data_IF_130303461728
#
_entry.id   IF_130303461728
#
_cell.length_a   1.000
_cell.length_b   1.000
_cell.length_c   1.000
_cell.angle_alpha   90.00
_cell.angle_beta   90.00
_cell.angle_gamma   90.00
#
_symmetry.space_group_name_H-M   'P 1'
#
loop_
_entity.id
_entity.type
_entity.pdbx_description
1 polymer ?
#
# COMPACT_ATOMS: atom_id res chain seq x y z
N UNK A 1 13.07 -9.42 9.01
CA UNK A 1 11.29 -9.45 9.75
C UNK A 1 11.39 -8.62 10.53
N UNK A 2 11.99 -8.77 12.27
CA UNK A 2 11.78 -8.03 13.03
C UNK A 2 11.79 -6.16 13.06
N UNK A 3 13.21 -5.98 12.00
CA UNK A 3 13.10 -5.08 11.85
C UNK A 3 12.03 -3.97 10.73
N UNK A 4 11.76 -5.00 9.61
CA UNK A 4 10.51 -4.38 8.86
C UNK A 4 9.27 -3.82 10.20
N UNK A 5 9.19 -4.37 10.82
CA UNK A 5 8.27 -4.34 11.90
C UNK A 5 8.42 -3.19 12.89
N UNK A 6 9.61 -2.88 13.40
CA UNK A 6 9.90 -1.77 14.45
C UNK A 6 10.07 -0.39 13.52
N UNK A 7 10.64 -0.71 11.81
CA UNK A 7 10.41 0.73 10.80
C UNK A 7 9.19 0.76 10.77
N UNK A 8 7.65 -0.10 11.05
CA UNK A 8 6.51 0.40 10.43
C UNK A 8 5.77 1.37 11.69
N UNK A 9 6.34 0.06 12.94
CA UNK A 9 5.66 1.28 14.04
C UNK A 9 6.66 2.44 14.18
N UNK A 10 7.95 2.73 14.47
CA UNK A 10 8.57 3.65 14.68
C UNK A 10 7.70 5.00 13.72
N UNK A 11 7.77 5.23 12.03
CA UNK A 11 7.01 5.58 11.26
C UNK A 11 5.72 6.31 11.69
N UNK A 12 5.09 5.21 12.05
CA UNK A 12 3.72 5.25 12.76
C UNK A 12 3.24 5.81 13.77
N UNK A 13 4.27 6.11 15.08
CA UNK A 13 4.67 6.98 15.88
C UNK A 13 4.83 8.23 15.46
N UNK A 14 5.96 8.29 15.15
CA UNK A 14 6.49 9.80 14.37
C UNK A 14 5.51 10.30 13.54
N UNK A 15 4.81 10.25 12.60
CA UNK A 15 3.67 10.24 11.85
C UNK A 15 2.34 10.85 12.36
N UNK A 16 1.93 10.23 13.22
CA UNK A 16 0.49 10.66 14.38
C UNK A 16 1.64 11.42 15.11
N UNK A 17 2.34 11.50 15.88
CA UNK A 17 3.24 12.97 16.27
C UNK A 17 3.07 14.00 15.42
N UNK A 18 3.64 14.31 14.26
CA UNK A 18 3.38 14.91 13.34
C UNK A 18 2.59 15.64 12.91
N UNK A 19 1.03 14.75 12.54
CA UNK A 19 0.31 15.26 11.78
C UNK A 19 -0.95 15.38 13.36
N UNK A 20 -0.87 14.91 13.88
CA UNK A 20 -1.36 15.69 15.27
C UNK A 20 -1.04 17.20 15.95
N UNK A 21 0.26 17.68 15.58
CA UNK A 21 0.98 18.49 15.99
C UNK A 21 1.29 20.00 14.53
N UNK A 22 0.63 19.40 13.42
CA UNK A 22 0.59 20.05 12.21
C UNK A 22 -0.89 20.47 11.99
N UNK A 23 -1.60 19.58 11.68
CA UNK A 23 -2.82 19.39 11.17
C UNK A 23 -4.27 19.37 11.62
N UNK A 24 -3.90 18.62 13.08
CA UNK A 24 -5.18 18.59 14.00
C UNK A 24 -4.91 18.77 14.87
N UNK A 25 -4.73 20.39 15.00
CA UNK A 25 -4.85 20.88 16.14
C UNK A 25 -6.29 21.22 16.75
N UNK A 26 -6.65 20.38 17.12
CA UNK A 26 -8.11 20.51 17.75
C UNK A 26 -8.44 21.01 19.03
N UNK A 27 -8.54 21.49 19.38
CA UNK A 27 -9.39 22.19 21.04
C UNK A 27 -9.75 20.52 21.67
N UNK A 28 -9.26 20.20 22.92
CA UNK A 28 -9.79 19.45 23.20
C UNK A 28 -11.14 19.60 23.91
N UNK A 29 -12.07 18.68 23.28
CA UNK A 29 -13.72 18.77 23.75
C UNK A 29 -13.64 17.98 25.07
N UNK A 30 -14.09 19.26 25.73
CA UNK A 30 -14.82 18.87 27.73
C UNK A 30 -15.15 17.68 28.04
N UNK A 31 -14.14 16.43 28.04
CA UNK A 31 -15.36 15.23 28.42
C UNK A 31 -15.87 15.14 29.42
N UNK A 32 -17.41 15.33 28.94
CA UNK A 32 -18.14 15.46 29.57
C UNK A 32 -18.89 13.74 30.20
N UNK A 33 -18.14 12.94 30.65
CA UNK A 33 -18.85 11.62 30.88
C UNK A 33 -20.06 11.43 31.98
N UNK A 34 -20.90 11.62 31.63
CA UNK A 34 -21.65 10.54 32.38
C UNK A 34 -21.58 9.12 32.67
N UNK A 35 -21.03 8.27 33.23
CA UNK A 35 -20.50 7.18 32.73
C UNK A 35 -21.96 5.95 33.04
N UNK A 36 -22.32 5.57 31.86
CA UNK A 36 -22.96 4.37 31.66
C UNK A 36 -22.76 3.44 32.57
N UNK A 37 -23.88 2.45 33.41
CA UNK A 37 -24.25 1.52 34.33
C UNK A 37 -22.90 0.88 33.43
N UNK A 38 -21.88 0.03 34.15
CA UNK A 38 -20.82 -0.96 33.78
C UNK A 38 -22.04 -1.91 33.36
N UNK A 39 -22.37 -2.54 32.02
CA UNK A 39 -23.03 -3.98 32.14
C UNK A 39 -22.20 -4.57 31.25
N UNK A 40 -21.98 -6.16 31.91
CA UNK A 40 -21.59 -6.90 30.86
C UNK A 40 -22.05 -7.49 29.58
N UNK A 41 -21.74 -7.21 28.51
CA UNK A 41 -22.19 -7.30 26.97
C UNK A 41 -22.59 -8.60 27.35
N UNK A 42 -23.82 -9.35 26.86
CA UNK A 42 -24.80 -10.28 26.39
C UNK A 42 -23.86 -11.10 25.17
N UNK A 43 -23.55 -12.17 25.14
CA UNK A 43 -22.70 -12.88 24.15
C UNK A 43 -23.93 -12.88 22.71
N UNK A 44 -25.19 -12.81 22.67
CA UNK A 44 -25.96 -12.74 21.95
C UNK A 44 -25.72 -11.36 20.89
N UNK A 45 -25.24 -10.08 21.96
CA UNK A 45 -25.02 -8.69 20.94
C UNK A 45 -23.90 -8.83 20.88
N UNK A 46 -22.78 -9.28 21.29
CA UNK A 46 -21.23 -9.58 21.03
C UNK A 46 -21.69 -9.96 19.53
N UNK A 47 -22.20 -11.32 19.41
CA UNK A 47 -22.26 -12.17 17.79
C UNK A 47 -22.92 -11.58 17.05
N UNK A 48 -24.14 -10.57 17.67
CA UNK A 48 -24.74 -9.65 16.54
C UNK A 48 -23.58 -8.54 16.01
N UNK A 49 -23.24 -7.96 17.05
CA UNK A 49 -21.99 -7.31 16.42
C UNK A 49 -21.05 -7.41 15.13
N UNK A 50 -20.59 -8.25 15.81
CA UNK A 50 -19.27 -8.86 15.01
C UNK A 50 -19.75 -9.26 13.95
N UNK A 51 -20.95 -10.04 14.02
CA UNK A 51 -21.60 -10.16 12.44
C UNK A 51 -22.07 -9.07 11.51
N UNK A 52 -22.25 -8.17 12.20
CA UNK A 52 -22.78 -7.09 11.31
C UNK A 52 -21.59 -6.59 10.74
N UNK A 53 -20.65 -6.45 11.74
CA UNK A 53 -19.15 -5.58 11.37
C UNK A 53 -18.61 -6.81 10.22
N UNK A 54 -18.39 -8.12 10.32
CA UNK A 54 -18.16 -8.69 9.63
C UNK A 54 -19.19 -9.03 7.68
N UNK A 55 -20.12 -9.00 8.02
CA UNK A 55 -21.55 -8.48 6.60
C UNK A 55 -20.73 -7.11 5.92
N UNK A 56 -20.63 -6.31 6.79
CA UNK A 56 -20.31 -4.91 6.09
C UNK A 56 -18.68 -4.88 5.57
N UNK A 57 -18.11 -5.76 6.01
CA UNK A 57 -16.62 -5.96 5.12
C UNK A 57 -16.74 -7.08 3.77
N UNK A 58 -17.11 -7.82 4.09
CA UNK A 58 -17.65 -8.97 3.07
C UNK A 58 -18.28 -7.64 1.69
N UNK A 59 -18.92 -6.95 2.27
CA UNK A 59 -20.13 -6.63 1.02
C UNK A 59 -19.29 -5.79 0.61
N UNK A 60 -18.41 -4.77 0.77
CA UNK A 60 -17.05 -4.09 0.69
C UNK A 60 -16.54 -4.55 0.16
N UNK A 61 -15.59 -5.72 0.71
CA UNK A 61 -14.40 -6.45 -0.15
C UNK A 61 -15.05 -6.90 -1.01
N UNK A 62 -16.17 -7.54 -1.27
CA UNK A 62 -16.63 -8.46 -2.82
C UNK A 62 -16.95 -7.33 -3.82
N UNK A 63 -17.28 -6.23 -3.32
CA UNK A 63 -18.15 -5.36 -4.53
C UNK A 63 -16.58 -4.52 -4.95
N UNK A 64 -16.13 -3.72 -4.19
CA UNK A 64 -14.91 -2.76 -4.12
C UNK A 64 -13.56 -3.52 -4.82
N UNK A 65 -12.74 -4.57 -4.04
CA UNK A 65 -12.16 -5.53 -4.35
C UNK A 65 -12.45 -6.21 -5.98
N UNK A 66 -13.71 -6.37 -6.04
CA UNK A 66 -14.06 -7.62 -7.60
C UNK A 66 -13.74 -6.53 -8.88
N UNK A 67 -14.78 -5.34 -8.38
CA UNK A 67 -14.54 -4.42 -9.29
C UNK A 67 -13.13 -3.95 -10.25
N UNK A 68 -12.63 -3.79 -8.90
CA UNK A 68 -10.91 -2.99 -9.14
C UNK A 68 -10.02 -4.30 -9.49
N UNK A 69 -10.00 -5.61 -9.57
CA UNK A 69 -9.46 -6.45 -9.76
C UNK A 69 -10.14 -6.82 -11.68
N UNK A 70 -11.10 -6.50 -11.88
CA UNK A 70 -11.70 -6.78 -13.49
C UNK A 70 -10.62 -5.85 -14.02
N UNK A 71 -10.39 -4.40 -13.32
CA UNK A 71 -9.98 -3.31 -14.21
C UNK A 71 -8.70 -3.73 -14.07
N UNK A 72 -7.68 -4.02 -13.36
CA UNK A 72 -6.66 -4.35 -13.11
C UNK A 72 -6.22 -5.56 -13.98
N UNK A 73 -7.12 -6.61 -14.16
CA UNK A 73 -6.75 -7.45 -15.17
C UNK A 73 -6.60 -7.14 -16.42
N UNK A 74 -7.66 -6.73 -16.57
CA UNK A 74 -7.77 -5.64 -18.20
C UNK A 74 -6.54 -4.63 -18.61
N UNK A 75 -6.40 -3.73 -17.44
CA UNK A 75 -5.02 -2.94 -17.44
C UNK A 75 -4.06 -3.50 -18.11
N UNK A 76 -3.84 -5.30 -17.36
CA UNK A 76 -2.58 -5.76 -17.37
C UNK A 76 -2.86 -7.10 -19.13
N UNK A 77 -4.07 -7.25 -19.57
CA UNK A 77 -3.48 -8.03 -20.46
C UNK A 77 -4.15 -7.29 -21.87
N UNK A 78 -4.36 -6.14 -22.18
CA UNK A 78 -4.61 -5.45 -23.18
C UNK A 78 -3.89 -4.20 -23.08
N UNK A 79 -3.49 -3.60 -24.95
CA UNK A 79 -2.54 -2.75 -24.99
C UNK A 79 -3.41 -1.72 -25.81
N UNK A 80 -3.40 0.00 -25.78
CA UNK A 80 -4.29 0.88 -25.51
C UNK A 80 -5.29 0.85 -27.25
N UNK A 81 -4.47 -0.45 -27.95
CA UNK A 81 -5.46 -0.42 -29.04
C UNK A 81 -6.11 -1.59 -29.17
N UNK A 82 -6.54 -1.90 -27.24
CA UNK A 82 -7.59 -3.32 -26.72
C UNK A 82 -7.44 -4.29 -27.84
N UNK A 83 -5.99 -4.71 -27.96
CA UNK A 83 -5.43 -6.33 -28.32
C UNK A 83 -5.00 -6.69 -26.93
N UNK A 84 -5.18 -8.13 -27.25
CA UNK A 84 -4.24 -8.85 -26.16
C UNK A 84 -2.78 -9.29 -26.45
N UNK A 85 -1.94 -8.75 -25.48
CA UNK A 85 -0.45 -8.50 -25.41
C UNK A 85 0.20 -8.95 -24.24
N UNK A 86 1.53 -9.22 -24.45
CA UNK A 86 2.03 -10.03 -23.35
C UNK A 86 2.31 -8.74 -22.16
N UNK A 87 2.47 -9.19 -21.00
CA UNK A 87 2.58 -8.72 -19.74
C UNK A 87 3.51 -7.41 -19.79
N UNK A 88 4.59 -7.49 -20.48
CA UNK A 88 5.65 -6.44 -20.62
C UNK A 88 4.97 -5.11 -22.23
N UNK A 89 4.13 -5.30 -22.62
CA UNK A 89 3.55 -4.02 -23.48
C UNK A 89 2.08 -3.82 -23.34
N UNK A 90 1.70 -4.68 -22.04
CA UNK A 90 0.20 -4.11 -21.39
C UNK A 90 0.75 -2.59 -21.09
N UNK A 91 -0.85 -1.78 -20.95
CA UNK A 91 -1.54 -0.53 -20.47
C UNK A 91 -0.19 -0.24 -19.24
N UNK A 92 -0.58 -1.08 -18.25
CA UNK A 92 -0.45 -1.00 -17.06
C UNK A 92 1.48 -0.89 -16.86
N UNK A 93 2.35 -1.52 -17.68
CA UNK A 93 3.15 -1.96 -18.27
C UNK A 93 3.74 -0.52 -18.27
N UNK A 94 3.11 0.32 -19.41
CA UNK A 94 4.12 1.21 -20.27
C UNK A 94 3.24 2.63 -18.73
N UNK A 95 2.62 2.23 -17.76
CA UNK A 95 2.37 3.37 -16.82
C UNK A 95 3.37 3.32 -16.14
N UNK A 96 3.91 1.64 -15.77
CA UNK A 96 5.23 1.26 -15.02
C UNK A 96 6.36 1.83 -15.14
N UNK A 97 6.57 1.64 -16.35
CA UNK A 97 7.92 2.60 -17.70
C UNK A 97 8.14 4.00 -17.24
N UNK A 98 6.83 4.76 -17.46
CA UNK A 98 7.09 6.41 -16.85
C UNK A 98 7.28 6.28 -15.46
N UNK A 99 6.14 5.67 -15.16
CA UNK A 99 6.56 5.67 -12.81
C UNK A 99 8.01 5.39 -12.56
N UNK A 100 8.63 4.41 -13.67
CA UNK A 100 9.80 3.93 -12.85
C UNK A 100 10.68 5.35 -12.96
N UNK A 101 10.83 6.21 -13.55
CA UNK A 101 11.37 7.64 -13.26
C UNK A 101 11.79 8.01 -11.98
N UNK A 102 10.45 8.21 -11.52
CA UNK A 102 10.39 8.93 -9.99
C UNK A 102 10.75 7.83 -8.71
N UNK A 103 11.19 6.36 -9.00
CA UNK A 103 11.51 5.59 -8.58
C UNK A 103 13.31 5.46 -8.29
N UNK A 104 14.05 5.56 -9.73
CA UNK A 104 15.42 5.58 -9.72
C UNK A 104 16.23 6.37 -8.75
N UNK A 105 16.07 7.01 -8.11
CA UNK A 105 16.27 7.80 -6.64
C UNK A 105 16.80 6.59 -5.79
N UNK A 106 15.16 5.47 -5.69
CA UNK A 106 15.72 5.38 -4.34
C UNK A 106 16.09 3.31 -5.11
N UNK A 107 16.63 3.66 -6.11
CA UNK A 107 16.95 2.09 -7.00
C UNK A 107 16.55 0.94 -7.43
N UNK A 108 14.92 1.46 -7.12
CA UNK A 108 13.86 0.43 -7.76
C UNK A 108 13.27 0.59 -8.54
N UNK A 109 13.49 1.53 -9.39
CA UNK A 109 13.25 2.16 -10.79
C UNK A 109 13.02 1.39 -11.81
N UNK A 110 13.19 0.25 -11.40
CA UNK A 110 12.70 -1.34 -12.97
C UNK A 110 11.37 -1.16 -12.99
N UNK A 111 11.26 -1.27 -14.42
CA UNK A 111 9.22 -1.37 -14.45
C UNK A 111 8.77 -2.50 -13.97
N UNK A 112 9.24 -3.28 -14.16
CA UNK A 112 8.57 -4.65 -13.24
C UNK A 112 8.40 -4.03 -11.76
N UNK A 113 8.90 -3.86 -11.23
CA UNK A 113 9.00 -2.99 -9.42
C UNK A 113 7.86 -1.82 -9.37
N UNK A 114 8.01 -0.95 -10.00
CA UNK A 114 6.86 0.11 -10.59
C UNK A 114 5.74 -0.12 -11.08
N UNK A 115 5.35 -1.46 -11.87
CA UNK A 115 4.29 -2.27 -12.33
C UNK A 115 3.39 -3.06 -11.30
N UNK A 116 4.20 -3.69 -9.87
CA UNK A 116 3.28 -4.16 -9.24
C UNK A 116 3.30 -3.77 -8.42
N UNK A 117 3.89 -2.61 -8.22
CA UNK A 117 2.88 -1.62 -6.84
C UNK A 117 1.96 -0.59 -7.34
N UNK A 118 2.20 -0.44 -8.32
CA UNK A 118 0.44 0.04 -8.95
C UNK A 118 -0.64 -0.75 -8.97
N UNK A 119 0.04 -2.38 -9.37
CA UNK A 119 -1.27 -3.64 -8.66
C UNK A 119 -1.39 -3.57 -7.37
N UNK A 120 -0.70 -3.76 -6.59
CA UNK A 120 -0.41 -3.94 -4.98
C UNK A 120 -1.69 -2.41 -4.36
N UNK A 121 -1.83 -1.21 -5.29
CA UNK A 121 -2.73 -0.98 -4.90
C UNK A 121 -4.49 -1.39 -4.67
N UNK A 122 -4.30 -2.35 -5.33
CA UNK A 122 -5.63 -3.52 -5.52
C UNK A 122 -5.85 -4.25 -4.03
N UNK A 123 -4.24 -4.86 -3.40
CA UNK A 123 -4.50 -5.69 -2.52
C UNK A 123 -2.56 -5.83 -2.34
N UNK A 124 -2.50 -5.81 -1.71
CA UNK A 124 -0.75 -5.72 -1.12
C UNK A 124 0.07 -6.55 -1.68
N UNK A 125 -0.77 -8.08 -1.26
CA UNK A 125 -0.57 -9.37 -1.83
C UNK A 125 -0.18 -9.85 -3.25
N UNK A 126 -1.03 -9.04 -4.08
CA UNK A 126 -0.72 -8.88 -5.25
C UNK A 126 0.53 -8.18 -5.59
N UNK A 127 1.38 -7.40 -5.49
CA UNK A 127 2.94 -6.81 -5.51
C UNK A 127 3.75 -8.40 -5.74
N UNK A 128 3.98 -8.72 -4.78
CA UNK A 128 5.12 -9.87 -5.31
C UNK A 128 4.49 -11.15 -6.08
N UNK A 129 3.01 -11.49 -6.30
CA UNK A 129 2.68 -12.49 -7.43
C UNK A 129 3.05 -11.71 -8.86
N UNK A 130 2.51 -10.31 -8.94
CA UNK A 130 2.91 -9.89 -10.28
C UNK A 130 4.46 -9.32 -10.25
N UNK A 131 5.02 -8.87 -9.27
CA UNK A 131 6.91 -9.01 -9.35
C UNK A 131 7.25 -10.70 -10.01
N UNK A 132 6.91 -11.52 -9.23
CA UNK A 132 7.25 -12.92 -9.99
C UNK A 132 6.73 -13.08 -11.44
N UNK A 133 5.45 -12.95 -11.61
CA UNK A 133 5.11 -12.91 -12.91
C UNK A 133 5.78 -12.20 -13.82
N UNK A 134 6.66 -11.00 -13.51
CA UNK A 134 7.12 -9.67 -13.85
C UNK A 134 8.59 -10.34 -14.44
N UNK A 135 9.25 -10.71 -13.53
CA UNK A 135 10.41 -11.88 -12.74
C UNK A 135 10.95 -13.01 -13.99
N UNK A 136 9.75 -13.30 -14.62
CA UNK A 136 10.28 -14.65 -15.43
C UNK A 136 10.91 -14.13 -16.49
N UNK A 137 12.19 -14.68 -16.15
CA UNK A 137 13.24 -14.56 -17.82
C UNK A 137 13.31 -15.76 -18.39
N UNK A 138 13.57 -15.67 -19.51
CA UNK A 138 13.61 -16.73 -20.60
C UNK A 138 14.01 -18.30 -20.30
N UNK A 139 14.33 -18.17 -18.92
CA UNK A 139 14.27 -19.52 -18.65
C UNK A 139 13.15 -20.38 -17.76
N UNK A 140 12.00 -19.66 -17.67
CA UNK A 140 10.82 -20.10 -17.21
C UNK A 140 10.96 -20.36 -15.69
N UNK A 141 11.46 -19.49 -14.72
CA UNK A 141 11.76 -19.47 -13.58
C UNK A 141 11.50 -18.06 -13.21
N UNK A 142 10.94 -17.41 -12.14
CA UNK A 142 11.41 -15.78 -11.95
C UNK A 142 12.64 -15.92 -11.34
N UNK A 143 13.73 -15.11 -11.75
CA UNK A 143 14.88 -14.40 -11.08
C UNK A 143 14.63 -13.40 -10.73
N UNK A 144 14.12 -13.06 -9.11
CA UNK A 144 14.09 -12.10 -8.25
C UNK A 144 15.48 -11.77 -8.02
N UNK A 145 16.73 -12.25 -7.92
CA UNK A 145 18.36 -12.18 -7.56
C UNK A 145 18.80 -11.24 -8.83
N UNK A 146 18.22 -11.19 -10.26
CA UNK A 146 18.84 -10.54 -11.38
C UNK A 146 17.94 -8.61 -11.46
N UNK A 147 17.30 -8.44 -10.53
CA UNK A 147 16.11 -7.67 -10.42
C UNK A 147 16.23 -6.43 -9.03
N UNK A 148 16.67 -6.86 -8.01
CA UNK A 148 16.99 -6.65 -6.96
C UNK A 148 18.50 -7.54 -6.29
N UNK A 149 19.08 -6.46 -5.90
CA UNK A 149 20.11 -6.44 -4.55
C UNK A 149 19.79 -6.93 -3.37
N UNK A 150 20.40 -7.54 -2.36
CA UNK A 150 19.68 -7.52 -1.22
C UNK A 150 19.30 -6.19 -0.32
N UNK A 151 20.21 -4.94 -0.67
CA UNK A 151 19.81 -4.17 -0.08
C UNK A 151 18.54 -3.44 -0.57
N UNK A 152 18.39 -3.64 -2.03
CA UNK A 152 17.30 -2.71 -2.98
C UNK A 152 16.25 -3.78 -2.70
N UNK A 153 16.32 -4.85 -2.49
CA UNK A 153 15.27 -5.37 -1.82
C UNK A 153 14.69 -4.96 -0.64
N UNK A 154 15.52 -5.29 -0.15
CA UNK A 154 15.34 -4.80 1.77
C UNK A 154 14.40 -2.92 1.69
N UNK A 155 14.78 -2.43 0.93
CA UNK A 155 14.12 -1.32 0.40
C UNK A 155 12.97 -0.89 0.12
N UNK A 156 12.57 -1.43 -1.08
CA UNK A 156 11.75 -2.14 -1.66
C UNK A 156 10.14 -2.52 -0.72
N UNK A 157 10.69 -3.35 0.15
CA UNK A 157 9.82 -4.15 1.29
C UNK A 157 9.95 -3.04 2.13
N UNK A 158 10.04 -1.94 2.53
CA UNK A 158 9.94 -0.98 2.81
C UNK A 158 8.96 -0.05 3.30
N UNK A 159 9.17 0.33 1.30
CA UNK A 159 8.26 1.22 0.72
C UNK A 159 6.85 0.34 0.30
N UNK A 160 6.94 -1.27 0.19
CA UNK A 160 5.83 -1.75 -0.10
C UNK A 160 5.00 -1.79 1.48
N UNK A 161 5.61 -1.64 2.69
CA UNK A 161 5.11 -1.46 3.79
C UNK A 161 4.32 -0.35 4.12
N UNK A 162 5.36 0.60 3.74
CA UNK A 162 4.99 2.26 4.16
C UNK A 162 3.84 2.79 2.92
N UNK A 163 3.72 2.61 1.83
CA UNK A 163 3.12 3.16 0.56
C UNK A 163 1.76 2.67 0.93
N UNK A 164 0.71 3.92 0.13
CA UNK A 164 -0.33 3.72 -0.09
C UNK A 164 -1.30 2.81 0.65
N UNK A 165 -2.23 2.32 1.64
CA UNK A 165 -3.11 1.17 1.99
C UNK A 165 -3.91 0.87 0.34
N UNK A 166 -4.57 -0.57 0.34
CA UNK A 166 -5.69 -0.92 -0.99
C UNK A 166 -7.14 -0.23 -0.38
N UNK A 167 -7.38 -0.39 -2.33
CA UNK A 167 -8.49 0.56 -2.56
C UNK A 167 -9.90 0.30 -1.32
N UNK A 168 -10.06 -0.68 -0.35
CA UNK A 168 -10.37 -0.93 0.15
C UNK A 168 -10.30 -0.05 1.73
N UNK A 169 -9.63 0.01 1.78
CA UNK A 169 -8.40 0.40 2.73
C UNK A 169 -9.43 2.28 3.26
N UNK A 170 -8.76 2.29 1.45
CA UNK A 170 -8.67 4.02 1.30
C UNK A 170 -10.48 4.51 1.34
N UNK A 171 -11.19 3.36 0.75
CA UNK A 171 -12.66 3.49 0.78
C UNK A 171 -13.19 4.06 2.32
N UNK A 172 -12.76 3.15 2.88
CA UNK A 172 -12.76 3.34 4.10
C UNK A 172 -12.51 4.54 5.36
N UNK A 173 -11.35 5.17 4.79
CA UNK A 173 -10.50 6.28 5.21
C UNK A 173 -11.27 7.45 4.73
N UNK A 174 -11.75 7.54 3.16
CA UNK A 174 -12.76 8.57 2.71
C UNK A 174 -13.85 8.62 3.38
N UNK A 175 -14.41 7.18 3.97
CA UNK A 175 -16.06 7.37 4.68
C UNK A 175 -15.53 8.34 6.26
N UNK A 176 -14.76 7.72 6.89
CA UNK A 176 -14.53 8.38 8.04
C UNK A 176 -14.23 10.10 7.77
N UNK A 177 -13.18 10.60 6.62
CA UNK A 177 -12.73 11.71 6.64
C UNK A 177 -13.88 12.60 5.78
N UNK A 178 -14.75 11.94 5.15
CA UNK A 178 -16.10 12.84 4.73
C UNK A 178 -15.42 13.24 3.80
N UNK A 179 -13.89 13.90 3.26
CA UNK A 179 -13.65 14.45 2.54
C UNK A 179 -12.79 13.68 1.33
N UNK A 180 -12.75 14.19 -0.30
CA UNK A 180 -12.46 13.30 -0.82
C UNK A 180 -10.73 14.37 -1.21
N UNK A 181 -10.70 15.15 -0.86
CA UNK A 181 -9.45 16.23 -0.98
C UNK A 181 -8.64 15.64 0.62
N UNK A 182 -9.02 15.84 1.56
CA UNK A 182 -8.26 15.43 2.38
C UNK A 182 -7.65 13.78 2.32
N UNK A 183 -8.60 12.57 1.31
CA UNK A 183 -8.23 11.43 1.35
C UNK A 183 -7.21 11.12 0.37
N UNK A 184 -6.94 12.18 -0.54
CA UNK A 184 -5.90 12.76 -2.00
C UNK A 184 -4.48 13.14 -1.22
N UNK A 185 -4.98 13.74 -0.18
CA UNK A 185 -3.87 14.40 0.82
C UNK A 185 -2.99 13.49 1.84
N UNK A 186 -3.87 12.67 2.18
CA UNK A 186 -3.55 11.39 2.89
C UNK A 186 -2.65 10.42 2.47
N UNK A 187 -3.02 10.11 0.92
CA UNK A 187 -2.44 9.26 -0.23
C UNK A 187 -1.03 9.83 -0.35
N UNK A 188 -0.96 11.37 -0.52
CA UNK A 188 -0.18 11.79 -1.03
C UNK A 188 0.99 12.00 -0.26
N UNK A 189 0.64 11.73 1.54
CA UNK A 189 1.37 12.35 2.38
C UNK A 189 2.03 10.93 2.66
N UNK A 190 1.73 9.66 2.81
CA UNK A 190 1.86 8.06 2.60
C UNK A 190 2.91 8.35 1.94
N UNK A 191 2.49 8.36 0.68
CA UNK A 191 3.10 8.36 -0.61
C UNK A 191 4.98 9.09 -0.35
N UNK A 192 4.93 10.30 -0.04
CA UNK A 192 6.04 10.97 0.36
C UNK A 192 6.88 10.19 1.64
N UNK A 193 6.29 10.04 2.73
CA UNK A 193 6.76 9.22 3.33
C UNK A 193 7.48 7.80 3.24
N UNK A 194 6.73 6.74 2.12
CA UNK A 194 7.36 5.82 1.77
C UNK A 194 8.77 5.83 1.26
N UNK A 195 8.88 7.12 0.39
CA UNK A 195 9.70 7.46 -0.14
C UNK A 195 10.72 7.95 0.55
N UNK A 196 10.62 9.01 1.35
CA UNK A 196 11.83 9.78 2.27
C UNK A 196 12.31 8.01 2.96
N UNK A 197 11.39 7.27 3.86
CA UNK A 197 11.94 6.93 4.53
C UNK A 197 12.62 5.13 3.85
N UNK A 198 12.30 4.98 2.77
CA UNK A 198 12.54 3.93 1.45
C UNK A 198 14.42 4.38 1.45
N UNK A 199 14.41 5.63 1.13
CA UNK A 199 15.49 6.49 0.45
C UNK A 199 16.56 7.04 1.66
N UNK A 200 16.12 6.82 2.98
CA UNK A 200 16.98 6.72 4.24
C UNK A 200 17.41 5.28 4.80
N UNK A 201 16.76 4.62 4.33
CA UNK A 201 17.15 2.72 4.88
C UNK A 201 18.09 2.83 3.49
N UNK A 202 17.68 3.00 2.38
CA UNK A 202 19.10 2.85 1.58
C UNK A 202 20.40 3.73 2.05
N UNK A 203 20.12 4.85 1.90
CA UNK A 203 21.31 5.83 2.24
C UNK A 203 22.24 4.84 3.80
N UNK A 204 21.54 4.46 4.32
CA UNK A 204 22.06 3.75 6.01
C UNK A 204 22.77 2.48 5.20
N UNK A 205 22.02 1.82 4.56
CA UNK A 205 22.62 0.68 4.36
C UNK A 205 23.93 0.79 3.36
N UNK A 206 23.98 1.63 2.37
CA UNK A 206 24.94 2.13 1.91
C UNK A 206 26.22 2.27 2.35
N UNK A 207 26.06 3.38 3.74
CA UNK A 207 26.95 3.35 4.93
C UNK A 207 27.62 2.30 5.18
N UNK A 208 26.69 1.06 5.92
CA UNK A 208 26.86 -0.01 6.44
C UNK A 208 27.71 -0.84 5.47
N UNK A 209 27.87 -0.70 4.18
CA UNK A 209 28.23 -1.22 3.12
C UNK A 209 27.72 -2.59 2.97
N UNK A 210 26.48 -2.43 2.78
CA UNK A 210 25.58 -3.07 2.15
C UNK A 210 25.27 -2.62 0.52
N UNK A 211 26.09 -3.29 -0.57
CA UNK A 211 25.88 -3.01 -1.95
C UNK A 211 24.68 -4.28 -2.40
#
# INVERSE_FOLDING_TARGET
MLSLYLTGICVAVISGFLLNSLVFRGKPVPFVMELPAYRLPTARNIIMHMWEKAKDFLHKAFTVIFLVSIIVWFLQNFDIRFYMVDASDSIIASIGKLAAAYFCAARFGSWQATTSLICGITAKEVVISTLSVLAVGSGGAPDLSSLFSPLTAYTFLVFCLLYPPCVAALATIRRELNSDTSTLCLMGYELVVAWCVAFIVRQIGLMLGFA
#
